data_IF_966575078828
#
_entry.id   IF_966575078828
#
_cell.length_a   1.000
_cell.length_b   1.000
_cell.length_c   1.000
_cell.angle_alpha   90.00
_cell.angle_beta   90.00
_cell.angle_gamma   90.00
#
_symmetry.space_group_name_H-M   'P 1'
#
loop_
_entity.id
_entity.type
_entity.pdbx_description
1 polymer ?
#
# COMPACT_ATOMS: atom_id res chain seq x y z
N UNK A 1 -26.48 -47.56 -11.12
CA UNK A 1 -25.20 -47.46 -11.65
C UNK A 1 -24.93 -46.45 -10.36
N UNK A 2 -23.83 -46.89 -9.94
CA UNK A 2 -23.85 -45.70 -8.17
C UNK A 2 -22.88 -44.66 -9.33
N UNK A 3 -22.97 -43.46 -8.23
CA UNK A 3 -21.58 -42.32 -8.37
C UNK A 3 -20.93 -42.91 -7.17
N UNK A 4 -19.63 -42.53 -8.00
CA UNK A 4 -18.59 -42.36 -6.92
C UNK A 4 -18.50 -41.53 -6.07
N UNK A 5 -18.24 -41.79 -5.01
CA UNK A 5 -17.83 -40.54 -3.68
C UNK A 5 -16.17 -40.60 -4.15
N UNK A 6 -15.42 -39.39 -4.05
CA UNK A 6 -14.41 -38.77 -4.54
C UNK A 6 -13.41 -39.01 -2.87
N UNK A 7 -12.69 -39.78 -2.44
CA UNK A 7 -12.78 -39.83 -0.96
C UNK A 7 -11.46 -38.73 -1.15
N UNK A 8 -11.45 -37.27 -0.20
CA UNK A 8 -10.48 -36.31 0.05
C UNK A 8 -9.64 -36.85 1.68
N UNK A 9 -8.31 -37.72 0.67
CA UNK A 9 -7.56 -38.33 1.62
C UNK A 9 -6.96 -36.91 2.36
N UNK A 10 -6.63 -37.19 3.57
CA UNK A 10 -6.20 -36.06 4.70
C UNK A 10 -4.71 -36.81 5.34
N UNK A 11 -4.19 -35.51 4.43
CA UNK A 11 -2.65 -36.17 4.98
C UNK A 11 -2.25 -35.76 6.41
N UNK A 12 -1.55 -36.71 7.06
CA UNK A 12 -1.59 -36.12 8.47
C UNK A 12 -0.40 -35.27 8.48
N UNK A 13 0.06 -33.74 8.76
CA UNK A 13 0.67 -33.02 8.95
C UNK A 13 1.19 -33.27 10.10
N UNK A 14 2.77 -33.88 10.03
CA UNK A 14 3.78 -34.25 10.92
C UNK A 14 4.03 -32.77 12.23
N UNK A 15 4.01 -32.98 13.18
CA UNK A 15 4.00 -32.26 14.29
C UNK A 15 5.38 -31.74 14.75
N UNK A 16 5.90 -30.78 15.13
CA UNK A 16 7.03 -30.53 16.34
C UNK A 16 6.26 -30.01 17.44
N UNK A 17 7.57 -30.91 18.05
CA UNK A 17 6.55 -30.31 19.69
C UNK A 17 8.04 -29.45 20.20
N UNK A 18 7.86 -28.83 21.07
CA UNK A 18 9.20 -28.12 21.50
C UNK A 18 8.48 -27.89 23.36
N UNK A 19 9.49 -27.31 24.05
CA UNK A 19 9.36 -27.05 25.13
C UNK A 19 9.07 -25.12 25.37
N UNK A 20 8.19 -24.48 25.89
CA UNK A 20 8.21 -22.68 26.18
C UNK A 20 9.67 -23.12 27.20
N UNK A 21 9.93 -21.47 27.38
CA UNK A 21 10.80 -21.22 28.40
C UNK A 21 9.84 -21.43 29.92
N UNK A 22 9.02 -21.63 29.55
CA UNK A 22 8.02 -21.92 31.30
C UNK A 22 8.12 -23.48 31.55
N UNK A 23 8.72 -24.13 30.75
CA UNK A 23 8.11 -25.43 30.99
C UNK A 23 6.97 -26.20 30.15
N UNK A 24 5.90 -25.20 29.48
CA UNK A 24 4.84 -26.25 28.79
C UNK A 24 5.35 -26.94 27.20
N UNK A 25 5.09 -28.20 27.38
CA UNK A 25 5.20 -28.87 26.19
C UNK A 25 3.95 -27.98 24.68
N UNK A 26 4.25 -27.62 23.92
CA UNK A 26 3.39 -26.84 22.41
C UNK A 26 3.93 -27.62 21.62
N UNK A 27 3.05 -27.99 20.17
CA UNK A 27 3.49 -28.25 19.31
C UNK A 27 2.65 -27.46 18.01
N UNK A 28 3.83 -27.31 16.72
CA UNK A 28 3.37 -26.60 15.69
C UNK A 28 3.70 -27.37 14.77
N UNK A 29 2.35 -27.17 13.00
CA UNK A 29 2.94 -28.02 12.52
C UNK A 29 3.77 -27.94 11.62
N UNK A 30 4.43 -28.99 11.46
CA UNK A 30 5.31 -28.90 10.17
C UNK A 30 5.45 -29.10 8.73
N UNK A 31 5.49 -27.61 7.81
CA UNK A 31 5.22 -27.29 7.22
C UNK A 31 5.93 -27.89 5.73
N UNK A 32 5.61 -29.11 5.42
CA UNK A 32 6.99 -29.87 4.62
C UNK A 32 6.77 -29.49 2.78
N UNK A 33 5.87 -29.23 2.58
CA UNK A 33 5.47 -28.39 1.28
C UNK A 33 5.69 -27.07 1.14
N UNK A 34 6.58 -26.43 0.58
CA UNK A 34 6.90 -24.94 0.41
C UNK A 34 5.43 -24.42 -0.04
N UNK A 35 5.31 -23.38 0.51
CA UNK A 35 3.71 -22.40 0.18
C UNK A 35 4.01 -22.21 -1.09
N UNK A 36 2.48 -22.74 -2.03
CA UNK A 36 2.96 -22.41 -3.66
C UNK A 36 2.16 -20.81 -3.94
N UNK A 37 1.33 -20.25 -3.06
CA UNK A 37 1.59 -18.63 -3.10
C UNK A 37 2.65 -17.79 -2.28
N UNK A 38 3.21 -17.90 -3.39
CA UNK A 38 4.04 -17.08 -3.18
C UNK A 38 3.49 -15.76 -3.24
N UNK A 39 3.70 -14.39 -2.27
CA UNK A 39 2.90 -12.84 -1.64
C UNK A 39 3.59 -12.75 -2.98
N UNK A 40 3.05 -12.49 -4.30
CA UNK A 40 3.12 -11.62 -5.01
C UNK A 40 1.62 -10.68 -4.70
N UNK A 41 2.25 -9.48 -4.63
CA UNK A 41 2.05 -7.99 -4.94
C UNK A 41 1.60 -7.63 -5.91
N UNK A 42 0.30 -7.38 -6.27
CA UNK A 42 -0.08 -7.25 -7.62
C UNK A 42 0.87 -6.13 -8.47
N UNK A 43 1.47 -5.93 -9.66
CA UNK A 43 1.48 -5.03 -9.78
C UNK A 43 0.42 -3.52 -9.85
N UNK A 44 0.90 -2.29 -10.09
CA UNK A 44 -0.27 -1.50 -10.16
C UNK A 44 -0.60 -1.28 -11.96
N UNK A 45 -1.66 -0.96 -12.13
CA UNK A 45 -2.47 -0.94 -13.18
C UNK A 45 -2.01 0.65 -13.36
N UNK A 46 -1.67 1.28 -14.86
CA UNK A 46 -1.68 2.40 -15.55
C UNK A 46 -2.89 2.35 -16.10
N UNK A 47 -3.62 3.58 -15.38
CA UNK A 47 -4.74 4.23 -16.26
C UNK A 47 -4.25 5.30 -16.79
N UNK A 48 -5.32 5.39 -18.07
CA UNK A 48 -4.83 6.80 -19.33
C UNK A 48 -5.45 7.71 -18.89
N UNK A 49 -6.90 7.65 -17.65
CA UNK A 49 -7.49 8.42 -17.81
C UNK A 49 -7.10 9.58 -16.45
N UNK A 50 -6.37 8.97 -15.82
CA UNK A 50 -5.42 9.97 -14.74
C UNK A 50 -4.29 11.01 -15.41
N UNK A 51 -4.31 12.34 -15.36
CA UNK A 51 -2.71 13.34 -15.68
C UNK A 51 -1.39 11.92 -15.57
N UNK A 52 -0.97 11.74 -16.34
CA UNK A 52 0.35 11.13 -16.28
C UNK A 52 1.50 12.08 -16.08
N UNK A 53 1.69 12.53 -15.15
CA UNK A 53 2.36 13.68 -14.59
C UNK A 53 2.09 12.85 -13.28
N UNK A 54 0.80 12.51 -12.90
CA UNK A 54 1.49 11.95 -11.55
C UNK A 54 1.96 10.77 -11.18
N UNK A 55 2.27 9.86 -12.69
CA UNK A 55 3.21 8.50 -12.67
C UNK A 55 4.50 8.77 -12.69
N UNK A 56 4.79 10.71 -13.14
CA UNK A 56 6.38 11.25 -13.08
C UNK A 56 6.39 11.90 -11.67
N UNK A 57 5.24 12.26 -10.97
CA UNK A 57 5.22 11.95 -9.29
C UNK A 57 5.90 11.25 -8.66
N UNK A 58 5.24 9.82 -8.84
CA UNK A 58 5.68 8.43 -8.23
C UNK A 58 7.09 8.12 -8.44
N UNK A 59 7.48 8.26 -9.71
CA UNK A 59 8.85 7.90 -10.02
C UNK A 59 9.89 8.87 -9.25
N UNK A 60 9.42 10.06 -9.28
CA UNK A 60 10.56 11.32 -8.28
C UNK A 60 10.32 10.52 -7.24
N UNK A 61 9.25 10.52 -6.62
CA UNK A 61 8.99 10.31 -4.91
C UNK A 61 9.75 8.92 -5.04
N UNK A 62 10.19 7.85 -6.07
CA UNK A 62 10.51 6.79 -5.92
C UNK A 62 12.03 7.14 -5.60
N UNK A 63 12.86 7.93 -6.68
CA UNK A 63 14.28 8.59 -7.24
C UNK A 63 14.81 8.86 -6.02
N UNK A 64 13.91 10.11 -4.99
CA UNK A 64 13.85 10.68 -3.63
C UNK A 64 13.90 9.80 -2.56
N UNK A 65 13.48 8.46 -2.49
CA UNK A 65 13.38 7.91 -1.18
C UNK A 65 14.34 7.16 -0.51
N UNK A 66 14.35 7.17 0.91
CA UNK A 66 15.32 6.75 1.47
C UNK A 66 15.25 5.16 1.69
N UNK A 67 16.20 4.71 2.29
CA UNK A 67 15.68 3.29 2.85
C UNK A 67 14.66 2.89 3.57
N UNK A 68 14.43 3.60 4.57
CA UNK A 68 13.73 3.75 5.95
C UNK A 68 12.99 4.95 6.11
N UNK A 69 11.72 4.70 6.82
CA UNK A 69 10.77 6.36 6.94
C UNK A 69 11.96 7.11 7.82
N UNK A 70 11.64 8.24 7.56
CA UNK A 70 12.12 9.66 8.55
C UNK A 70 11.09 10.31 9.04
N UNK A 71 9.29 10.02 9.24
CA UNK A 71 8.59 10.44 9.45
C UNK A 71 8.00 11.63 8.97
N UNK A 72 8.37 11.90 7.39
CA UNK A 72 8.26 12.74 6.55
C UNK A 72 7.64 12.94 5.03
N UNK A 73 6.55 11.50 5.29
CA UNK A 73 6.00 11.08 4.19
C UNK A 73 5.21 12.45 4.01
N UNK A 74 4.23 12.90 4.26
CA UNK A 74 3.82 13.96 3.40
C UNK A 74 4.80 15.04 2.35
N UNK A 75 5.85 15.80 3.19
CA UNK A 75 6.00 16.59 2.77
C UNK A 75 7.29 15.81 1.30
N UNK A 76 7.43 14.45 1.69
CA UNK A 76 8.46 14.06 0.21
C UNK A 76 7.01 14.06 -0.84
N UNK A 77 6.02 13.50 -0.17
CA UNK A 77 4.97 13.40 -1.44
C UNK A 77 4.54 14.78 -2.37
N UNK A 78 4.48 16.05 -1.37
CA UNK A 78 4.08 17.35 -2.20
C UNK A 78 5.20 17.39 -2.44
N UNK A 79 6.70 17.61 -2.43
CA UNK A 79 7.40 17.52 -3.03
C UNK A 79 8.01 16.93 -4.83
N UNK A 80 7.35 15.93 -4.43
CA UNK A 80 7.33 15.31 -5.95
C UNK A 80 5.79 15.49 -6.55
N UNK A 81 4.52 15.60 -6.47
CA UNK A 81 3.96 16.25 -6.92
C UNK A 81 3.76 17.74 -7.49
N UNK A 82 4.28 18.77 -6.73
CA UNK A 82 5.06 19.87 -6.97
C UNK A 82 6.45 19.42 -8.27
N UNK A 83 7.59 18.91 -8.00
CA UNK A 83 8.10 18.80 -9.00
C UNK A 83 7.88 17.61 -10.44
N UNK A 84 6.88 17.32 -10.01
CA UNK A 84 6.00 16.80 -11.17
C UNK A 84 5.45 17.59 -12.37
N UNK A 85 5.03 18.75 -11.85
CA UNK A 85 4.08 19.71 -12.32
C UNK A 85 2.44 19.28 -12.43
N UNK A 86 1.80 18.27 -11.74
CA UNK A 86 1.13 17.78 -11.91
C UNK A 86 -0.06 18.94 -10.41
N UNK A 87 0.60 19.90 -9.64
CA UNK A 87 0.32 20.69 -8.79
C UNK A 87 1.35 22.16 -9.02
N UNK A 88 0.43 23.60 -9.14
CA UNK A 88 1.00 24.47 -9.60
C UNK A 88 1.80 25.19 -7.71
N UNK A 89 1.34 24.85 -7.01
CA UNK A 89 1.98 25.29 -5.89
C UNK A 89 1.68 24.40 -4.62
N UNK A 90 2.65 24.45 -3.66
CA UNK A 90 3.21 23.38 -2.66
C UNK A 90 1.59 23.26 -1.49
N UNK A 91 1.07 22.21 -1.48
CA UNK A 91 0.38 22.08 -0.70
C UNK A 91 0.72 22.80 1.16
N UNK A 92 0.32 23.18 1.84
CA UNK A 92 0.30 23.91 2.99
C UNK A 92 -0.05 23.29 4.45
N UNK A 93 -1.21 21.83 4.20
CA UNK A 93 -1.28 21.01 5.02
C UNK A 93 -0.13 20.22 6.07
N UNK A 94 -0.10 20.53 7.28
CA UNK A 94 1.27 19.81 7.91
C UNK A 94 0.58 18.18 8.13
N UNK A 95 -0.33 17.85 8.44
CA UNK A 95 -1.01 16.95 8.69
C UNK A 95 -1.18 15.67 7.27
N UNK A 96 -0.70 15.02 7.42
CA UNK A 96 -0.94 13.44 6.52
C UNK A 96 -2.34 13.41 6.24
N UNK A 97 -3.34 12.92 7.03
CA UNK A 97 -4.53 13.11 6.99
C UNK A 97 -5.42 14.10 6.75
N UNK A 98 -4.90 15.31 6.64
CA UNK A 98 -5.81 15.88 5.98
C UNK A 98 -5.70 16.87 4.72
N UNK A 99 -4.50 16.11 3.79
CA UNK A 99 -3.66 15.84 2.45
C UNK A 99 -5.34 16.14 1.63
N UNK A 100 -5.76 15.09 1.84
CA UNK A 100 -6.90 14.48 0.93
C UNK A 100 -7.62 15.76 0.91
N UNK A 101 -8.54 16.72 1.79
CA UNK A 101 -9.36 17.89 1.69
C UNK A 101 -8.37 18.94 0.87
N UNK A 102 -6.88 19.13 1.43
CA UNK A 102 -6.87 19.88 0.36
C UNK A 102 -6.10 19.91 -1.13
N UNK A 103 -6.09 18.26 -1.31
CA UNK A 103 -5.74 18.16 -2.78
C UNK A 103 -6.81 18.23 -3.81
N UNK A 104 -8.27 17.76 -2.96
CA UNK A 104 -9.85 18.05 -3.77
C UNK A 104 -9.78 19.05 -3.70
N UNK A 105 -9.50 19.82 -2.45
CA UNK A 105 -10.21 21.55 -2.74
C UNK A 105 -9.67 22.35 -3.55
N UNK A 106 -8.41 22.54 -3.61
CA UNK A 106 -7.37 23.60 -3.94
C UNK A 106 -7.01 22.97 -5.46
N UNK A 107 -6.48 21.85 -5.47
CA UNK A 107 -5.65 21.09 -6.84
C UNK A 107 -6.45 20.61 -7.50
N UNK A 108 -7.75 20.29 -7.61
CA UNK A 108 -8.82 19.43 -8.70
C UNK A 108 -8.58 17.88 -8.30
N UNK A 109 -8.30 17.27 -7.43
CA UNK A 109 -7.52 16.22 -7.10
C UNK A 109 -9.61 15.42 -6.85
N UNK A 110 -9.44 14.13 -7.72
CA UNK A 110 -11.04 13.59 -7.16
C UNK A 110 -10.68 12.30 -6.44
N UNK A 111 -11.36 11.90 -5.78
CA UNK A 111 -10.90 10.79 -5.43
C UNK A 111 -12.19 9.50 -5.76
N UNK A 112 -11.13 8.10 -5.95
CA UNK A 112 -11.59 7.11 -6.94
C UNK A 112 -12.20 6.15 -5.90
N UNK A 113 -13.03 5.92 -6.75
CA UNK A 113 -14.27 4.88 -6.22
C UNK A 113 -12.89 3.42 -6.06
N UNK A 114 -12.01 3.71 -5.10
CA UNK A 114 -11.24 2.33 -4.93
C UNK A 114 -10.96 2.41 -3.50
N UNK A 115 -11.43 1.01 -2.91
CA UNK A 115 -10.74 0.88 -1.51
C UNK A 115 -9.54 -0.04 -0.80
N UNK A 116 -8.82 -0.72 -1.72
CA UNK A 116 -7.96 -1.72 -1.81
C UNK A 116 -6.93 -0.73 -2.82
N UNK A 117 -5.79 -0.68 -1.63
CA UNK A 117 -4.84 0.00 -2.00
C UNK A 117 -3.90 -0.51 -3.18
N UNK A 118 -3.95 -1.54 -3.77
CA UNK A 118 -3.39 -2.37 -4.56
C UNK A 118 -3.92 -2.37 -5.77
N UNK A 119 -5.21 -1.61 -5.80
CA UNK A 119 -6.01 -1.82 -7.03
C UNK A 119 -5.66 -0.23 -7.58
N UNK A 120 -5.78 0.66 -6.68
CA UNK A 120 -5.15 1.94 -6.79
C UNK A 120 -4.39 2.19 -8.59
N UNK A 121 -4.92 3.26 -9.04
CA UNK A 121 -3.68 3.15 -10.56
C UNK A 121 -2.01 3.79 -10.33
N UNK A 122 -1.12 3.57 -10.91
CA UNK A 122 0.19 3.97 -10.79
C UNK A 122 0.00 5.29 -10.84
N UNK A 123 0.61 6.31 -9.84
CA UNK A 123 0.50 7.83 -9.21
C UNK A 123 -0.66 8.52 -8.40
N UNK A 124 -1.79 7.15 -8.14
CA UNK A 124 -2.36 7.68 -7.15
C UNK A 124 -1.89 7.89 -6.00
N UNK A 125 -2.69 8.92 -5.48
CA UNK A 125 -2.18 9.66 -3.98
C UNK A 125 -3.10 9.04 -3.12
N UNK A 126 -2.81 7.99 -1.75
CA UNK A 126 -3.13 7.20 -1.09
C UNK A 126 -3.14 7.99 -0.01
N UNK A 127 -4.42 8.27 0.72
CA UNK A 127 -4.40 8.89 2.05
C UNK A 127 -4.94 7.79 3.41
N UNK A 128 -3.89 7.33 4.63
CA UNK A 128 -4.42 6.84 5.29
C UNK A 128 -4.40 7.77 7.22
N UNK A 129 -5.34 7.13 7.79
CA UNK A 129 -5.36 7.35 9.20
C UNK A 129 -6.66 7.31 10.08
N UNK A 130 -6.51 7.85 10.85
CA UNK A 130 -7.75 8.42 11.94
C UNK A 130 -7.98 10.05 12.33
N UNK A 131 -8.92 10.33 13.18
CA UNK A 131 -9.19 11.82 13.13
C UNK A 131 -8.32 11.66 14.61
N UNK A 132 -7.38 10.66 15.59
CA UNK A 132 -6.93 10.67 16.26
C UNK A 132 -5.42 10.78 15.89
N UNK A 133 -5.07 10.60 14.67
CA UNK A 133 -3.45 10.37 14.47
C UNK A 133 -2.75 11.44 13.05
N UNK A 134 -1.63 11.81 13.23
CA UNK A 134 -0.96 12.38 12.01
C UNK A 134 -1.21 12.02 10.59
N UNK A 135 -1.75 10.73 10.94
CA UNK A 135 -1.99 9.64 9.37
C UNK A 135 -0.91 9.88 8.50
N UNK A 136 -0.89 9.08 7.28
CA UNK A 136 0.35 8.28 5.91
C UNK A 136 -0.30 8.74 4.95
N UNK A 137 1.04 9.87 4.08
CA UNK A 137 0.30 9.65 2.52
C UNK A 137 1.34 9.09 2.18
N UNK A 138 1.09 8.60 0.91
CA UNK A 138 1.95 7.43 -0.13
C UNK A 138 0.92 7.48 -1.69
N UNK A 139 2.40 7.61 -2.90
CA UNK A 139 2.31 7.25 -4.03
C UNK A 139 1.82 5.96 -4.11
N UNK A 140 1.01 5.53 -5.40
CA UNK A 140 1.30 4.01 -5.87
C UNK A 140 2.31 4.07 -6.77
N UNK A 141 2.93 2.93 -7.08
CA UNK A 141 4.21 3.07 -8.02
C UNK A 141 3.74 1.52 -8.58
N UNK A 142 4.59 1.27 -9.59
CA UNK A 142 4.50 -0.26 -10.47
C UNK A 142 4.73 -1.38 -9.69
N UNK A 143 5.46 -1.46 -8.32
CA UNK A 143 5.88 -2.38 -8.14
C UNK A 143 5.84 -2.33 -6.26
N UNK A 144 4.80 -1.05 -6.08
CA UNK A 144 4.63 -0.75 -4.35
C UNK A 144 3.71 0.18 -3.90
N UNK A 145 4.68 1.10 -3.02
CA UNK A 145 4.18 2.38 -2.90
C UNK A 145 5.65 3.19 -2.04
N UNK A 146 5.38 4.11 -2.13
CA UNK A 146 6.21 5.63 -1.67
C UNK A 146 5.89 6.82 -1.30
N UNK A 147 6.56 6.94 -0.57
CA UNK A 147 6.68 8.21 0.74
C UNK A 147 7.76 8.76 0.99
N UNK A 148 8.07 8.75 2.29
CA UNK A 148 9.57 9.14 2.17
C UNK A 148 10.39 7.79 2.26
N UNK A 149 10.02 6.71 2.07
CA UNK A 149 10.34 5.91 1.29
C UNK A 149 9.64 4.65 0.85
N UNK A 150 10.54 3.60 0.49
CA UNK A 150 10.05 2.65 -0.91
C UNK A 150 8.91 1.45 -0.24
N UNK A 151 8.07 1.32 -0.06
CA UNK A 151 7.11 -0.32 0.26
C UNK A 151 7.08 -1.06 -0.76
N UNK A 152 6.89 -2.42 -0.69
CA UNK A 152 6.27 -3.30 -1.40
C UNK A 152 4.90 -3.04 -0.86
N UNK A 153 4.37 -3.05 0.56
CA UNK A 153 2.72 -3.20 0.80
C UNK A 153 2.25 -2.04 1.56
N UNK A 154 1.19 -1.31 0.89
CA UNK A 154 0.65 -0.06 1.56
C UNK A 154 0.81 -0.36 3.00
N UNK A 155 0.63 0.87 3.40
CA UNK A 155 0.13 1.55 5.18
C UNK A 155 -0.64 0.39 5.94
N UNK A 156 -0.61 0.08 6.99
CA UNK A 156 -1.54 -0.69 7.76
C UNK A 156 -2.67 -0.30 8.57
N UNK A 157 -2.54 1.36 8.18
CA UNK A 157 -3.67 2.57 8.77
C UNK A 157 -4.36 2.01 8.06
N UNK A 158 -5.68 2.44 8.62
CA UNK A 158 -7.27 2.64 7.45
C UNK A 158 -7.09 3.69 6.66
N UNK A 159 -7.46 2.92 5.22
CA UNK A 159 -7.53 4.08 3.91
C UNK A 159 -8.37 4.64 4.56
N UNK A 160 -8.04 6.25 4.09
CA UNK A 160 -9.05 7.07 4.56
C UNK A 160 -9.51 7.46 2.57
N UNK A 161 -8.26 7.32 1.94
CA UNK A 161 -9.12 7.27 0.17
C UNK A 161 -8.11 7.27 -0.78
N UNK A 162 -8.15 6.68 -1.92
CA UNK A 162 -7.30 7.21 -3.04
C UNK A 162 -7.67 8.29 -4.10
N UNK A 163 -6.56 9.10 -4.16
CA UNK A 163 -7.14 10.35 -5.01
C UNK A 163 -6.32 10.69 -6.08
N UNK A 164 -6.53 11.20 -7.39
CA UNK A 164 -5.88 11.12 -8.42
C UNK A 164 -6.52 12.45 -9.31
N UNK A 165 -5.52 13.03 -10.25
CA UNK A 165 -6.03 14.17 -11.06
C UNK A 165 -6.81 13.41 -12.29
N UNK A 166 -7.93 13.84 -13.26
CA UNK A 166 -8.18 13.51 -14.04
C UNK A 166 -7.83 14.27 -15.10
#
# INVERSE_FOLDING_TARGET
>A
MGQQSVSHTTQPYSRFSFKTPGGKNESVPVITQYYPNQIVYPYGKIDRHIDSRLMQAATIAQERAHAHSRSRCWHYVKDALLASGVIDSRPKTELARDAASELVSNYGFKRLPVSDPFSAPVGSVLVYGTARSVGHVELRTRDGFVSDFRSKTPSRRPLLGVYAKL
#
